data_IF_570463187610
#
_entry.id   IF_570463187610
#
_cell.length_a   1.000
_cell.length_b   1.000
_cell.length_c   1.000
_cell.angle_alpha   90.00
_cell.angle_beta   90.00
_cell.angle_gamma   90.00
#
_symmetry.space_group_name_H-M   'P 1'
#
loop_
_entity.id
_entity.type
_entity.pdbx_description
1 polymer ?
#
# COMPACT_ATOMS: atom_id res chain seq x y z
N UNK A 1 -12.37 3.99 -21.51
CA UNK A 1 -11.06 4.20 -21.31
C UNK A 1 -10.13 5.36 -20.48
N UNK A 2 -9.45 5.32 -19.97
CA UNK A 2 -8.56 5.78 -18.48
C UNK A 2 -8.75 7.37 -19.45
N UNK A 3 -8.91 8.48 -18.76
CA UNK A 3 -8.79 9.55 -19.13
C UNK A 3 -8.11 10.47 -18.04
N UNK A 4 -6.95 11.28 -18.49
CA UNK A 4 -6.24 12.26 -17.65
C UNK A 4 -6.77 13.34 -17.20
N UNK A 5 -6.07 14.04 -16.27
CA UNK A 5 -6.77 15.21 -15.95
C UNK A 5 -7.84 15.31 -15.30
N UNK A 6 -8.51 14.41 -14.56
CA UNK A 6 -9.33 13.88 -13.66
C UNK A 6 -9.19 13.62 -12.35
N UNK A 7 -10.13 13.87 -11.74
CA UNK A 7 -10.22 13.77 -10.17
C UNK A 7 -10.72 11.99 -10.26
N UNK A 8 -10.10 11.40 -9.65
CA UNK A 8 -10.43 9.92 -9.49
C UNK A 8 -11.56 9.58 -8.19
N UNK A 9 -12.32 8.78 -8.47
CA UNK A 9 -13.01 8.09 -7.67
C UNK A 9 -12.82 8.21 -6.18
N UNK A 10 -13.26 8.93 -5.03
CA UNK A 10 -13.11 8.85 -3.65
C UNK A 10 -13.31 7.96 -2.98
N UNK A 11 -12.48 7.39 -2.48
CA UNK A 11 -12.74 5.91 -1.38
C UNK A 11 -12.60 6.27 0.02
N UNK A 12 -13.82 5.97 0.90
CA UNK A 12 -13.99 6.14 2.21
C UNK A 12 -13.38 4.41 2.73
N UNK A 13 -13.28 4.23 3.55
CA UNK A 13 -13.24 3.58 4.39
C UNK A 13 -12.81 3.18 5.83
N UNK A 14 -13.55 2.46 6.57
CA UNK A 14 -13.13 2.79 7.90
C UNK A 14 -12.22 1.27 8.10
N UNK A 15 -11.16 1.51 8.50
CA UNK A 15 -9.63 0.79 8.83
C UNK A 15 -10.33 -0.39 9.48
N UNK A 16 -9.78 -1.74 9.13
CA UNK A 16 -9.98 -2.97 9.98
C UNK A 16 -8.38 -3.16 10.19
N UNK A 17 -7.79 -3.93 11.74
CA UNK A 17 -6.69 -4.49 11.09
C UNK A 17 -6.80 -5.98 11.81
N UNK A 18 -6.82 -6.48 10.32
CA UNK A 18 -7.24 -8.03 10.40
C UNK A 18 -6.32 -8.89 10.85
N UNK A 19 -5.21 -8.13 11.57
CA UNK A 19 -3.54 -9.27 11.85
C UNK A 19 -2.64 -8.76 13.09
N UNK A 20 -4.14 -9.00 14.15
CA UNK A 20 -4.03 -8.97 15.57
C UNK A 20 -3.09 -10.10 15.99
N UNK A 21 -3.18 -11.35 15.25
CA UNK A 21 -2.94 -12.74 16.07
C UNK A 21 -1.84 -12.65 14.81
N UNK A 22 -0.99 -12.03 14.18
CA UNK A 22 -0.06 -11.93 12.81
C UNK A 22 1.15 -12.60 13.60
N UNK A 23 2.36 -13.28 13.39
CA UNK A 23 3.41 -13.22 13.64
C UNK A 23 4.27 -11.84 13.53
N UNK A 24 3.79 -11.03 12.93
CA UNK A 24 4.01 -9.54 12.97
C UNK A 24 3.77 -8.86 13.87
N UNK A 25 4.47 -8.77 15.07
CA UNK A 25 3.62 -8.35 16.51
C UNK A 25 3.50 -7.10 16.41
N UNK A 26 3.81 -5.58 15.36
CA UNK A 26 3.27 -4.37 15.41
C UNK A 26 1.85 -4.29 15.12
N UNK A 27 1.54 -5.37 14.70
CA UNK A 27 -0.28 -5.17 14.53
C UNK A 27 -1.11 -5.69 15.96
N UNK A 28 -0.09 -6.47 17.11
CA UNK A 28 -0.81 -6.66 17.95
C UNK A 28 -0.83 -5.21 18.93
N UNK A 29 -1.51 -4.91 19.79
CA UNK A 29 -2.20 -3.55 20.31
C UNK A 29 -1.12 -3.57 21.96
N UNK A 30 -0.92 -4.56 22.38
CA UNK A 30 0.44 -4.45 23.25
C UNK A 30 1.60 -4.28 22.81
N UNK A 31 1.71 -4.89 22.30
CA UNK A 31 3.44 -5.00 21.56
C UNK A 31 3.41 -3.69 20.91
N UNK A 32 2.20 -3.07 20.44
CA UNK A 32 2.44 -1.76 19.43
C UNK A 32 2.58 -0.47 20.50
N UNK A 33 1.95 -0.83 21.60
CA UNK A 33 2.00 0.10 22.96
C UNK A 33 3.20 0.26 23.47
N UNK A 34 4.26 -0.76 23.68
CA UNK A 34 5.34 -0.79 24.28
C UNK A 34 6.40 -0.12 22.92
N UNK A 35 6.28 0.20 21.50
CA UNK A 35 7.14 0.87 20.42
C UNK A 35 6.67 1.90 20.95
N UNK A 36 5.80 2.84 21.50
CA UNK A 36 5.36 3.97 21.62
C UNK A 36 4.38 4.04 20.38
N UNK A 37 3.71 3.37 19.83
CA UNK A 37 2.56 3.73 19.14
C UNK A 37 0.97 3.18 20.08
N UNK A 38 0.02 4.38 19.51
CA UNK A 38 -1.32 4.14 20.32
C UNK A 38 -2.16 2.67 20.09
N UNK A 39 -1.52 1.80 19.38
CA UNK A 39 -2.10 0.52 19.01
C UNK A 39 -2.01 -0.31 18.07
N UNK A 40 -2.39 -1.14 17.74
CA UNK A 40 -1.89 -2.42 16.69
C UNK A 40 -2.01 -1.22 15.45
N UNK A 41 -0.95 -1.71 14.31
CA UNK A 41 -1.15 -1.04 13.75
C UNK A 41 -1.50 -1.59 12.30
N UNK A 42 -2.65 -1.13 11.35
CA UNK A 42 -3.51 -1.24 10.12
C UNK A 42 -1.85 -1.93 9.09
N UNK A 43 -2.14 -3.14 8.62
CA UNK A 43 -1.00 -3.75 8.08
C UNK A 43 -0.85 -2.75 6.74
N UNK A 44 0.61 -2.40 6.13
CA UNK A 44 0.56 -1.24 5.37
C UNK A 44 0.00 -2.16 3.71
N UNK A 45 -0.28 -3.32 3.52
CA UNK A 45 -0.75 -3.90 1.88
C UNK A 45 -2.08 -3.67 2.67
N UNK A 46 -3.00 -3.52 3.80
CA UNK A 46 -4.33 -3.18 3.83
C UNK A 46 -4.55 -2.04 3.37
N UNK A 47 -3.51 -0.79 3.99
CA UNK A 47 -3.41 0.35 3.44
C UNK A 47 -3.09 0.58 1.84
N UNK A 48 -2.01 -0.34 1.26
CA UNK A 48 -2.31 -0.64 -0.08
C UNK A 48 -3.33 -0.59 -0.78
N UNK A 49 -3.93 -1.54 -0.25
CA UNK A 49 -5.76 -2.17 -0.89
C UNK A 49 -6.43 -1.17 -1.08
N UNK A 50 -6.12 0.02 0.12
CA UNK A 50 -7.17 0.98 0.24
C UNK A 50 -6.82 1.89 -1.08
N UNK A 51 -5.59 2.15 -1.38
CA UNK A 51 -4.81 3.24 -2.45
C UNK A 51 -5.59 2.44 -4.19
N UNK A 52 -5.39 0.84 -3.74
CA UNK A 52 -5.68 0.60 -5.09
C UNK A 52 -7.14 0.90 -5.71
N UNK A 53 -8.17 1.12 -4.90
CA UNK A 53 -9.92 1.26 -5.23
C UNK A 53 -10.10 2.44 -5.98
N UNK A 54 -9.66 3.82 -5.39
CA UNK A 54 -10.02 4.30 -7.13
C UNK A 54 -9.45 4.61 -8.10
N UNK A 55 -8.27 4.10 -8.23
CA UNK A 55 -7.43 3.39 -9.76
C UNK A 55 -8.25 2.31 -10.46
N UNK A 56 -8.29 1.14 -9.52
CA UNK A 56 -9.06 0.08 -9.94
C UNK A 56 -10.93 0.55 -10.52
N UNK A 57 -10.79 1.42 -9.73
CA UNK A 57 -12.55 2.13 -10.33
C UNK A 57 -12.41 2.74 -11.04
N UNK A 58 -11.32 3.19 -11.55
CA UNK A 58 -10.99 4.61 -12.72
C UNK A 58 -10.60 3.97 -14.06
N UNK A 59 -9.80 3.03 -13.99
CA UNK A 59 -9.03 2.18 -15.40
C UNK A 59 -9.56 0.59 -15.09
N UNK A 60 -10.25 0.54 -14.60
CA UNK A 60 -10.19 -1.02 -14.40
C UNK A 60 -9.65 -2.50 -14.56
N UNK A 61 -10.09 -3.61 -14.76
CA UNK A 61 -9.13 -4.74 -14.47
C UNK A 61 -7.99 -4.35 -15.52
N UNK A 62 -7.74 -4.00 -16.59
CA UNK A 62 -6.22 -3.58 -17.43
C UNK A 62 -5.03 -3.15 -16.45
N UNK A 63 -5.82 -2.21 -15.42
CA UNK A 63 -4.30 -2.07 -14.28
C UNK A 63 -3.90 -2.68 -13.50
N UNK A 64 -5.16 -4.02 -13.23
CA UNK A 64 -4.89 -4.96 -12.18
C UNK A 64 -4.24 -6.05 -13.40
N UNK A 65 -3.53 -6.16 -14.58
CA UNK A 65 -3.18 -7.10 -15.16
C UNK A 65 -1.83 -6.50 -15.94
N UNK A 66 -2.06 -5.44 -15.91
CA UNK A 66 -0.44 -4.64 -16.21
C UNK A 66 -0.30 -3.30 -15.75
N UNK A 67 -0.99 -2.78 -14.52
CA UNK A 67 -0.26 -1.58 -13.55
C UNK A 67 0.34 -1.29 -12.44
N UNK A 68 0.92 -0.60 -12.25
CA UNK A 68 2.10 -0.38 -11.13
C UNK A 68 1.35 0.73 -10.02
N UNK A 69 1.88 0.57 -9.36
CA UNK A 69 1.90 1.21 -7.96
C UNK A 69 3.06 1.07 -6.82
N UNK A 70 3.72 2.35 -6.52
CA UNK A 70 4.60 2.42 -5.14
C UNK A 70 3.75 3.69 -4.17
N UNK A 71 3.89 3.01 -3.00
CA UNK A 71 3.13 3.48 -1.70
C UNK A 71 4.36 3.63 -1.50
N UNK A 72 4.32 5.02 -0.32
CA UNK A 72 4.51 4.99 0.80
C UNK A 72 4.04 5.56 1.92
N UNK A 73 4.29 4.98 3.20
CA UNK A 73 3.55 4.80 4.37
C UNK A 73 4.18 5.99 5.34
N UNK A 74 3.45 6.70 5.66
CA UNK A 74 3.70 8.17 6.61
C UNK A 74 3.69 7.88 8.08
N UNK A 75 2.52 7.79 8.20
CA UNK A 75 1.31 7.83 9.33
C UNK A 75 0.90 6.34 9.85
N UNK A 76 0.76 5.41 10.53
CA UNK A 76 -0.03 5.08 11.32
C UNK A 76 -1.14 4.97 10.87
N UNK A 77 -2.19 3.91 10.85
CA UNK A 77 -3.66 3.86 10.46
C UNK A 77 -4.47 2.91 11.82
N UNK A 78 -4.94 3.36 12.54
CA UNK A 78 -5.33 2.07 13.75
C UNK A 78 -6.51 1.57 12.98
N UNK A 79 -7.00 0.80 14.15
CA UNK A 79 -8.36 -0.35 13.85
C UNK A 79 -9.53 0.78 14.03
N UNK A 80 -10.46 1.30 13.61
CA UNK A 80 -11.62 2.32 13.37
C UNK A 80 -11.63 3.57 12.53
N UNK A 81 -10.67 3.62 12.46
CA UNK A 81 -10.11 5.43 11.68
C UNK A 81 -11.09 5.48 10.58
N UNK A 82 -11.49 6.46 10.13
CA UNK A 82 -11.92 6.76 9.18
C UNK A 82 -10.91 7.08 7.95
N UNK A 83 -10.39 6.43 6.80
CA UNK A 83 -9.76 7.01 5.98
C UNK A 83 -10.53 7.40 4.78
N UNK A 84 -9.84 8.63 3.89
CA UNK A 84 -10.00 9.13 3.14
C UNK A 84 -8.96 9.48 1.90
N UNK A 85 -9.38 8.45 0.82
CA UNK A 85 -8.45 8.40 -0.17
C UNK A 85 -8.79 8.73 -1.35
N UNK A 86 -7.82 9.95 -1.69
CA UNK A 86 -8.05 10.95 -3.05
C UNK A 86 -7.20 10.68 -3.99
N UNK A 87 -7.41 11.36 -5.13
CA UNK A 87 -6.37 11.11 -6.42
C UNK A 87 -6.24 12.25 -7.50
N UNK A 88 -5.65 12.54 -8.25
CA UNK A 88 -6.12 12.69 -10.00
C UNK A 88 -5.22 12.01 -10.63
N UNK A 89 -6.12 11.77 -12.11
CA UNK A 89 -5.22 11.03 -13.10
C UNK A 89 -4.56 12.14 -13.76
N UNK A 90 -3.25 11.50 -14.37
CA UNK A 90 -2.67 12.32 -15.57
C UNK A 90 -2.26 11.60 -16.61
N UNK A 91 -1.32 11.89 -17.84
CA UNK A 91 -0.86 11.03 -18.62
C UNK A 91 0.38 11.64 -18.37
N UNK A 92 1.76 10.59 -18.80
CA UNK A 92 3.17 10.62 -19.66
C UNK A 92 3.28 10.01 -20.73
N UNK A 93 3.39 11.06 -21.90
CA UNK A 93 3.34 10.16 -23.30
C UNK A 93 2.01 9.49 -23.25
N UNK A 94 2.07 8.31 -23.66
CA UNK A 94 1.20 7.08 -23.81
C UNK A 94 1.18 6.33 -21.69
N UNK A 95 1.31 6.95 -21.14
CA UNK A 95 1.25 6.05 -19.67
C UNK A 95 0.23 6.69 -19.27
N UNK A 96 -0.54 6.36 -18.72
CA UNK A 96 -1.47 6.99 -17.67
C UNK A 96 -1.13 6.70 -16.55
N UNK A 97 -0.96 7.92 -16.00
CA UNK A 97 -0.70 8.11 -14.61
C UNK A 97 -1.43 8.57 -13.51
N UNK A 98 -1.24 8.38 -12.19
CA UNK A 98 -2.26 9.06 -11.01
C UNK A 98 -1.36 9.13 -9.80
N UNK A 99 -1.74 9.98 -9.03
CA UNK A 99 -0.98 10.80 -7.85
C UNK A 99 -2.42 10.29 -6.82
N UNK A 100 -2.51 9.44 -5.00
CA UNK A 100 -3.09 9.32 -4.33
C UNK A 100 -2.59 9.65 -2.83
N UNK A 101 -3.20 9.94 -2.07
CA UNK A 101 -3.47 10.30 -0.73
C UNK A 101 -4.18 9.53 -0.07
N UNK A 102 -3.69 8.76 1.02
CA UNK A 102 -4.71 8.34 2.27
C UNK A 102 -4.75 9.37 3.31
N UNK A 103 -5.32 10.15 4.03
CA UNK A 103 -5.81 11.04 5.08
C UNK A 103 -6.52 10.29 6.33
N UNK A 104 -6.22 10.45 7.21
CA UNK A 104 -6.86 10.12 8.36
C UNK A 104 -8.57 11.20 8.49
N UNK A 105 -9.14 10.93 9.48
CA UNK A 105 -10.07 11.84 10.02
C UNK A 105 -9.92 13.46 10.58
N UNK A 106 -8.72 13.42 11.04
CA UNK A 106 -7.55 14.63 11.50
C UNK A 106 -6.98 15.16 10.54
N UNK A 107 -7.19 14.85 9.09
CA UNK A 107 -6.95 15.42 7.86
C UNK A 107 -4.95 15.25 7.82
N UNK A 108 -4.82 14.09 8.67
CA UNK A 108 -2.93 13.71 8.41
C UNK A 108 -2.68 13.03 7.29
N UNK A 109 -1.72 13.20 6.60
CA UNK A 109 -1.47 12.25 5.04
C UNK A 109 -1.10 11.18 6.18
N UNK A 110 -1.44 9.55 5.64
CA UNK A 110 -0.95 8.50 6.66
C UNK A 110 -0.35 7.82 5.51
N UNK A 111 -0.62 7.91 4.18
CA UNK A 111 0.13 7.23 3.03
C UNK A 111 -0.16 8.19 1.46
N UNK A 112 0.31 8.07 0.92
CA UNK A 112 1.35 8.34 -0.71
C UNK A 112 1.12 7.71 -1.69
N UNK A 113 0.44 7.54 -2.52
CA UNK A 113 0.77 6.31 -4.23
C UNK A 113 0.96 7.00 -5.33
N UNK A 114 2.00 6.37 -6.18
CA UNK A 114 2.11 7.02 -7.02
C UNK A 114 1.49 5.74 -8.10
N UNK A 115 0.67 5.51 -9.11
CA UNK A 115 0.08 4.63 -9.97
C UNK A 115 0.21 4.86 -11.16
N UNK A 116 0.80 3.61 -12.63
CA UNK A 116 0.77 4.22 -13.61
C UNK A 116 -0.42 2.59 -14.88
N UNK A 117 -0.49 3.12 -15.80
CA UNK A 117 -1.34 2.15 -16.61
C UNK A 117 -0.73 2.11 -18.25
N UNK A 118 0.43 1.47 -18.58
CA UNK A 118 0.80 1.44 -19.76
C UNK A 118 0.34 0.44 -20.77
N UNK A 119 0.88 0.45 -22.10
CA UNK A 119 0.35 -0.43 -22.94
C UNK A 119 0.75 -1.66 -22.79
N UNK A 120 2.16 -1.49 -22.20
CA UNK A 120 3.00 -2.86 -21.80
C UNK A 120 3.10 -4.01 -20.03
N UNK A 121 3.12 -4.81 -20.28
CA UNK A 121 3.46 -5.40 -18.91
C UNK A 121 4.69 -5.20 -19.21
N UNK A 122 5.83 -4.79 -17.70
CA UNK A 122 7.00 -4.81 -17.66
C UNK A 122 7.31 -6.74 -17.74
N UNK A 123 8.46 -6.61 -17.97
CA UNK A 123 9.67 -8.01 -18.49
C UNK A 123 9.49 -8.49 -16.77
N UNK A 124 9.20 -9.39 -16.75
CA UNK A 124 9.59 -10.02 -15.27
C UNK A 124 11.25 -10.40 -15.16
N UNK A 125 11.46 -9.96 -14.40
CA UNK A 125 13.14 -10.38 -14.27
C UNK A 125 13.82 -11.47 -14.30
N UNK A 126 14.38 -11.91 -15.05
CA UNK A 126 15.40 -12.84 -15.59
C UNK A 126 15.70 -13.72 -14.41
N UNK A 127 15.68 -14.89 -14.02
CA UNK A 127 15.84 -15.76 -12.46
C UNK A 127 17.09 -16.01 -12.98
N UNK A 128 17.84 -15.97 -14.14
CA UNK A 128 19.65 -16.12 -14.04
C UNK A 128 19.92 -14.77 -13.18
N UNK A 129 19.95 -14.14 -13.08
CA UNK A 129 20.19 -12.84 -12.23
C UNK A 129 20.37 -13.22 -11.00
N UNK A 130 19.60 -14.46 -9.88
CA UNK A 130 18.71 -14.79 -8.70
C UNK A 130 19.64 -16.36 -8.51
N UNK A 131 21.12 -16.32 -8.32
CA UNK A 131 21.94 -17.64 -8.25
C UNK A 131 21.27 -18.31 -7.01
N UNK A 132 20.65 -19.75 -7.36
CA UNK A 132 20.26 -20.53 -6.04
C UNK A 132 21.60 -20.53 -5.27
N UNK A 133 20.99 -20.28 -4.02
CA UNK A 133 21.82 -20.02 -2.68
C UNK A 133 20.99 -21.08 -1.13
N UNK A 134 22.17 -22.23 -0.95
CA UNK A 134 22.27 -22.78 0.39
C UNK A 134 21.08 -21.78 1.09
N UNK A 135 20.00 -22.16 1.73
CA UNK A 135 19.49 -21.68 2.96
C UNK A 135 20.92 -21.76 4.07
N UNK A 136 20.87 -20.49 4.86
CA UNK A 136 21.85 -20.33 6.09
C UNK A 136 21.73 -21.68 6.87
N UNK A 137 22.67 -21.85 7.39
CA UNK A 137 22.10 -23.09 8.48
C UNK A 137 22.15 -22.91 10.20
N UNK A 138 22.54 -21.59 9.88
CA UNK A 138 22.38 -20.76 11.19
C UNK A 138 20.98 -19.87 11.11
N UNK A 139 19.94 -20.78 11.79
CA UNK A 139 19.10 -19.60 11.91
C UNK A 139 19.10 -17.84 12.33
N UNK A 140 18.17 -16.99 11.89
CA UNK A 140 18.12 -15.54 12.08
C UNK A 140 17.77 -15.51 13.91
N UNK A 141 18.74 -15.17 14.60
CA UNK A 141 18.17 -14.90 16.20
C UNK A 141 18.26 -13.24 15.72
N UNK A 142 16.88 -13.34 16.10
CA UNK A 142 16.11 -12.17 16.13
C UNK A 142 16.57 -11.44 17.67
N UNK A 143 17.25 -10.14 17.50
CA UNK A 143 17.03 -9.27 18.48
C UNK A 143 16.00 -10.06 19.51
N UNK A 144 16.15 -9.58 21.05
CA UNK A 144 15.47 -9.91 22.04
C UNK A 144 14.34 -8.74 21.49
N UNK A 145 13.11 -8.92 21.97
CA UNK A 145 12.12 -7.95 21.90
C UNK A 145 11.90 -7.38 23.17
N UNK A 146 12.20 -6.21 22.93
CA UNK A 146 12.01 -4.58 23.98
C UNK A 146 11.06 -4.74 24.56
#
# INVERSE_FOLDING_TARGET
MPTAGQTLPPHRVRAHNAATASENKIHDDTVARRHGFAGGLVPGITVFGYLTSPVVEAWGAAWLERGFMTARFRQPIYEGDEVFIAGTSGSDGDVMTAELEARNEKGGVCAVASARLGADRPEAPSLDGYPEAARPTQPYEPAPEA
#
